data_IF_064593932003
#
_entry.id   IF_064593932003
#
_cell.length_a   1.000
_cell.length_b   1.000
_cell.length_c   1.000
_cell.angle_alpha   90.00
_cell.angle_beta   90.00
_cell.angle_gamma   90.00
#
_symmetry.space_group_name_H-M   'P 1'
#
loop_
_entity.id
_entity.type
_entity.pdbx_description
1 polymer ?
#
# COMPACT_ATOMS: atom_id res chain seq x y z
N UNK A 1 67.17 -4.00 5.55
CA UNK A 1 66.34 -4.84 4.91
C UNK A 1 65.58 -5.29 5.03
N UNK A 2 64.50 -4.90 4.11
CA UNK A 2 63.17 -5.30 3.68
C UNK A 2 61.95 -4.01 4.29
N UNK A 3 61.71 -2.89 3.90
CA UNK A 3 60.64 -2.27 4.02
C UNK A 3 59.23 -3.44 2.95
N UNK A 4 58.72 -3.96 3.77
CA UNK A 4 57.10 -5.08 3.14
C UNK A 4 56.16 -4.53 3.03
N UNK A 5 55.81 -3.21 3.48
CA UNK A 5 54.46 -2.04 2.91
C UNK A 5 54.86 -2.46 1.55
N UNK A 6 54.93 -2.97 0.47
CA UNK A 6 54.26 -2.75 -0.84
C UNK A 6 52.70 -3.42 -0.67
N UNK A 7 51.51 -2.24 -1.47
CA UNK A 7 50.80 -2.34 -2.02
C UNK A 7 49.73 -2.71 -1.54
N UNK A 8 48.36 -2.98 -0.37
CA UNK A 8 47.33 -3.61 -0.42
C UNK A 8 46.54 -1.79 -1.10
N UNK A 9 46.59 -1.97 -2.20
CA UNK A 9 45.13 -1.26 -2.67
C UNK A 9 43.95 -1.58 -2.12
N UNK A 10 43.16 -1.65 -1.61
CA UNK A 10 41.99 -2.24 -1.27
C UNK A 10 41.05 -1.93 -2.57
N UNK A 11 41.23 -2.12 -3.84
CA UNK A 11 40.07 -2.03 -4.93
C UNK A 11 39.65 -3.85 -4.19
N UNK A 12 38.68 -3.72 -3.33
CA UNK A 12 37.64 -4.47 -2.75
C UNK A 12 36.31 -3.91 -3.26
N UNK A 13 35.16 -4.58 -3.89
CA UNK A 13 33.81 -4.74 -3.71
C UNK A 13 33.45 -5.82 -2.70
N UNK A 14 33.85 -5.90 -1.35
CA UNK A 14 33.85 -6.67 -0.66
C UNK A 14 32.75 -6.63 0.67
N UNK A 15 31.42 -6.88 0.05
CA UNK A 15 30.04 -6.67 0.68
C UNK A 15 29.94 -7.36 2.01
N UNK A 16 30.82 -7.57 3.10
CA UNK A 16 30.36 -8.01 3.99
C UNK A 16 31.80 -7.70 4.75
N UNK A 17 31.27 -6.35 5.48
CA UNK A 17 32.11 -5.57 6.29
C UNK A 17 31.19 -4.89 7.12
N UNK A 18 29.93 -5.09 8.02
CA UNK A 18 29.81 -5.01 9.46
C UNK A 18 29.09 -6.70 10.06
N UNK A 19 29.81 -6.70 11.04
CA UNK A 19 29.14 -8.11 11.71
C UNK A 19 28.07 -7.49 12.43
N UNK A 20 26.72 -8.06 12.37
CA UNK A 20 25.72 -8.37 13.41
C UNK A 20 25.90 -9.29 14.14
N UNK A 21 26.32 -9.21 15.64
CA UNK A 21 26.68 -9.75 16.48
C UNK A 21 25.55 -10.93 17.06
N UNK A 22 24.75 -10.94 16.40
CA UNK A 22 23.31 -12.03 16.34
C UNK A 22 23.22 -12.42 15.22
N UNK A 23 22.66 -13.52 14.71
CA UNK A 23 22.10 -13.77 13.87
C UNK A 23 21.06 -14.75 14.26
N UNK A 24 19.99 -14.63 12.82
CA UNK A 24 19.01 -16.06 12.80
C UNK A 24 19.15 -16.87 11.94
N UNK A 25 19.39 -18.28 12.41
CA UNK A 25 18.86 -19.11 11.51
C UNK A 25 17.66 -19.90 10.55
N UNK A 26 18.10 -19.70 9.57
CA UNK A 26 16.95 -20.00 8.52
C UNK A 26 17.16 -21.45 7.95
N UNK A 27 16.50 -22.03 7.52
CA UNK A 27 16.52 -23.13 6.18
C UNK A 27 16.05 -22.99 4.84
N UNK A 28 16.81 -23.47 4.04
CA UNK A 28 16.12 -23.17 2.66
C UNK A 28 14.64 -23.05 2.62
N UNK A 29 13.92 -24.09 2.97
CA UNK A 29 12.50 -23.97 2.75
C UNK A 29 11.83 -22.65 3.48
N UNK A 30 12.49 -22.45 4.97
CA UNK A 30 11.82 -21.25 5.32
C UNK A 30 12.29 -20.00 4.34
N UNK A 31 13.58 -20.17 3.95
CA UNK A 31 13.97 -18.81 3.26
C UNK A 31 12.82 -18.80 2.25
N UNK A 32 12.58 -19.66 1.33
CA UNK A 32 11.53 -19.78 0.26
C UNK A 32 10.08 -19.78 0.68
N UNK A 33 9.97 -20.33 2.19
CA UNK A 33 8.58 -19.26 2.56
C UNK A 33 8.72 -17.82 2.26
N UNK A 34 9.67 -17.03 3.16
CA UNK A 34 9.75 -16.13 3.58
C UNK A 34 9.68 -15.22 2.51
N UNK A 35 10.25 -15.50 1.26
CA UNK A 35 10.49 -14.90 -0.15
C UNK A 35 8.84 -14.56 -0.57
N UNK A 36 8.08 -15.65 -0.79
CA UNK A 36 6.77 -16.25 -0.67
C UNK A 36 5.87 -15.53 -0.09
N UNK A 37 6.19 -15.78 0.99
CA UNK A 37 4.82 -14.49 1.97
C UNK A 37 5.65 -13.02 1.38
N UNK A 38 6.58 -12.63 1.27
CA UNK A 38 6.63 -11.54 1.24
C UNK A 38 5.95 -10.78 -0.60
N UNK A 39 6.20 -11.70 -1.46
CA UNK A 39 5.32 -11.30 -2.92
C UNK A 39 4.21 -11.33 -2.49
N UNK A 40 3.66 -12.09 -1.71
CA UNK A 40 2.30 -12.10 -1.80
C UNK A 40 1.70 -10.79 -1.22
N UNK A 41 2.31 -10.16 -0.08
CA UNK A 41 2.18 -9.32 0.71
C UNK A 41 2.62 -7.80 -0.42
N UNK A 42 3.55 -7.97 -0.49
CA UNK A 42 3.43 -6.72 -1.87
C UNK A 42 1.88 -6.53 -3.08
N UNK A 43 1.52 -8.04 -3.14
CA UNK A 43 0.36 -7.93 -3.78
C UNK A 43 -0.88 -7.14 -3.35
N UNK A 44 -1.17 -8.07 -2.31
CA UNK A 44 -2.02 -7.66 -1.36
C UNK A 44 -1.81 -6.27 -0.88
N UNK A 45 -0.87 -5.37 -0.84
CA UNK A 45 -0.76 -4.34 -0.69
C UNK A 45 -1.33 -3.83 -1.29
N UNK A 46 -0.50 -4.02 -2.77
CA UNK A 46 -1.06 -2.77 -3.93
C UNK A 46 -2.14 -2.87 -4.22
N UNK A 47 -3.34 -4.47 -4.05
CA UNK A 47 -4.35 -4.50 -4.41
C UNK A 47 -5.54 -3.77 -3.36
N UNK A 48 -5.37 -3.75 -1.99
CA UNK A 48 -5.78 -3.02 -0.95
C UNK A 48 -5.82 -1.75 -1.70
N UNK A 49 -4.85 -0.78 -1.84
CA UNK A 49 -4.54 0.33 -2.22
C UNK A 49 -5.00 1.10 -3.53
N UNK A 50 -5.39 0.26 -3.96
CA UNK A 50 -5.79 0.14 -5.39
C UNK A 50 -7.52 0.05 -5.31
N UNK A 51 -7.77 -0.65 -4.60
CA UNK A 51 -9.51 -0.74 -4.54
C UNK A 51 -9.89 -1.49 -3.11
N UNK A 52 -10.16 -1.23 -2.19
CA UNK A 52 -10.30 -1.07 -0.85
C UNK A 52 -11.71 -1.67 -0.74
N UNK A 53 -12.13 -2.71 -1.73
CA UNK A 53 -12.62 -3.78 -1.20
C UNK A 53 -12.61 -4.91 -0.32
N UNK A 54 -13.94 -5.46 0.29
CA UNK A 54 -13.61 -6.02 1.20
C UNK A 54 -12.56 -7.66 1.24
N UNK A 55 -12.99 -8.48 -0.06
CA UNK A 55 -11.87 -9.49 -1.08
C UNK A 55 -10.60 -9.13 -0.33
N UNK A 56 -10.44 -7.53 -0.60
CA UNK A 56 -8.53 -7.33 -0.80
C UNK A 56 -7.90 -7.04 0.78
N UNK A 57 -9.10 -6.51 1.34
CA UNK A 57 -8.55 -6.24 2.97
C UNK A 57 -8.64 -7.70 3.59
N UNK A 58 -9.33 -8.42 3.22
CA UNK A 58 -9.45 -9.95 3.87
C UNK A 58 -8.10 -10.60 3.68
N UNK A 59 -7.71 -10.79 2.02
CA UNK A 59 -6.61 -11.17 1.67
C UNK A 59 -5.27 -10.40 1.91
N UNK A 60 -5.49 -8.62 2.61
CA UNK A 60 -4.14 -8.59 3.06
C UNK A 60 -4.19 -8.83 4.47
N UNK A 61 -4.94 -8.95 5.01
CA UNK A 61 -5.29 -9.60 7.06
C UNK A 61 -4.87 -10.97 6.29
N UNK A 62 -5.10 -12.37 5.74
CA UNK A 62 -4.50 -13.54 5.25
C UNK A 62 -3.19 -13.36 5.40
N UNK A 63 -2.33 -12.82 4.52
CA UNK A 63 -1.10 -12.43 4.26
C UNK A 63 -0.53 -11.94 5.53
N UNK A 64 -1.01 -11.11 6.46
CA UNK A 64 -0.53 -10.43 7.64
C UNK A 64 -0.85 -11.85 8.92
N UNK A 65 -1.79 -12.50 8.43
CA UNK A 65 -1.49 -13.95 9.76
C UNK A 65 -0.34 -14.68 9.37
N UNK A 66 -0.36 -15.24 8.35
CA UNK A 66 0.72 -16.03 8.15
C UNK A 66 2.20 -15.67 8.09
N UNK A 67 2.03 -14.27 7.52
CA UNK A 67 3.50 -13.90 8.02
C UNK A 67 3.72 -14.14 9.95
N UNK A 68 2.69 -13.21 10.80
CA UNK A 68 3.21 -13.47 11.72
C UNK A 68 2.90 -14.87 11.98
N UNK A 69 2.78 -16.00 11.69
CA UNK A 69 3.03 -17.15 11.64
C UNK A 69 4.51 -17.66 11.53
N UNK A 70 4.76 -17.05 10.68
CA UNK A 70 5.79 -17.53 10.16
C UNK A 70 6.89 -17.08 10.92
N UNK A 71 7.23 -15.62 11.11
CA UNK A 71 7.79 -14.62 12.11
C UNK A 71 8.01 -15.38 13.19
N UNK A 72 6.61 -16.10 14.27
CA UNK A 72 6.80 -17.13 15.46
C UNK A 72 7.82 -18.20 15.09
N UNK A 73 7.67 -18.67 14.09
CA UNK A 73 7.92 -20.38 14.27
C UNK A 73 10.06 -19.40 13.99
N UNK A 74 10.29 -18.50 13.89
CA UNK A 74 11.96 -18.04 13.77
C UNK A 74 12.38 -17.99 14.99
N UNK A 75 13.44 -18.32 15.04
CA UNK A 75 14.22 -18.01 16.35
C UNK A 75 14.58 -16.87 16.57
N UNK A 76 13.15 -15.79 16.55
CA UNK A 76 13.67 -13.94 16.70
C UNK A 76 13.93 -14.11 18.45
N UNK A 77 14.63 -13.52 19.18
CA UNK A 77 14.59 -12.96 20.36
C UNK A 77 13.08 -12.55 20.78
N UNK A 78 13.45 -12.34 21.93
CA UNK A 78 11.69 -12.26 22.91
C UNK A 78 11.22 -10.63 22.37
N UNK A 79 12.71 -9.90 22.31
CA UNK A 79 12.28 -8.78 21.69
C UNK A 79 11.54 -7.83 20.16
N UNK A 80 12.51 -9.13 19.40
CA UNK A 80 11.83 -9.06 18.14
C UNK A 80 10.59 -9.54 17.99
N UNK A 81 10.44 -10.28 18.70
CA UNK A 81 8.49 -11.41 18.03
C UNK A 81 7.82 -10.32 18.49
N UNK A 82 7.88 -9.01 19.93
CA UNK A 82 7.15 -8.52 20.17
C UNK A 82 6.70 -7.39 19.18
N UNK A 83 7.88 -7.07 19.07
CA UNK A 83 8.03 -6.00 17.79
C UNK A 83 7.37 -6.29 16.67
N UNK A 84 7.32 -7.35 16.22
CA UNK A 84 6.72 -7.36 14.60
C UNK A 84 5.42 -7.97 15.02
N UNK A 85 5.10 -8.98 16.25
CA UNK A 85 3.76 -8.91 16.83
C UNK A 85 2.90 -7.53 16.99
N UNK A 86 3.83 -6.53 17.73
CA UNK A 86 2.86 -5.22 17.87
C UNK A 86 2.70 -4.57 16.53
N UNK A 87 3.25 -4.43 15.50
CA UNK A 87 2.88 -4.43 14.57
C UNK A 87 2.06 -4.84 13.25
N UNK A 88 2.26 -6.19 13.14
CA UNK A 88 0.84 -6.73 12.72
C UNK A 88 -0.52 -6.94 13.86
N UNK A 89 -0.15 -6.93 14.63
CA UNK A 89 -1.57 -6.73 15.72
C UNK A 89 -2.05 -5.31 15.13
N UNK A 90 -1.59 -3.98 15.30
CA UNK A 90 -2.12 -2.46 14.77
C UNK A 90 -2.47 -2.89 13.29
N UNK A 91 -1.76 -3.16 12.29
CA UNK A 91 -2.20 -3.81 11.21
C UNK A 91 -3.69 -4.34 11.01
N UNK A 92 -3.97 -5.28 11.65
CA UNK A 92 -4.97 -5.91 11.68
C UNK A 92 -6.15 -5.07 12.47
N UNK A 93 -6.01 -4.81 13.45
CA UNK A 93 -7.22 -3.79 13.65
C UNK A 93 -7.26 -2.18 13.06
N UNK A 94 -6.42 -2.07 12.38
CA UNK A 94 -6.62 -1.13 11.40
C UNK A 94 -7.79 -1.21 10.04
N UNK A 95 -7.04 -2.82 9.65
CA UNK A 95 -7.57 -3.13 8.29
C UNK A 95 -8.96 -3.61 8.94
N UNK A 96 -9.57 -3.79 10.28
CA UNK A 96 -10.43 -4.82 10.59
C UNK A 96 -11.58 -3.30 11.02
N UNK A 97 -11.28 -2.21 11.06
CA UNK A 97 -11.67 -1.43 11.44
C UNK A 97 -12.30 -0.21 10.23
N UNK A 98 -14.01 -0.09 10.28
CA UNK A 98 -14.98 0.06 9.14
C UNK A 98 -15.14 2.12 8.74
N UNK A 99 -15.13 2.83 8.27
CA UNK A 99 -13.69 2.81 7.44
C UNK A 99 -12.82 2.77 7.83
N UNK A 100 -11.41 2.19 7.74
CA UNK A 100 -10.06 2.20 7.79
C UNK A 100 -9.45 3.30 7.50
N UNK A 101 -8.23 4.24 8.41
CA UNK A 101 -7.76 4.91 8.37
C UNK A 101 -6.54 4.61 7.14
N UNK A 102 -7.17 5.38 6.29
CA UNK A 102 -5.30 4.59 4.97
C UNK A 102 -4.54 5.57 5.46
N UNK A 103 -4.04 6.69 6.12
CA UNK A 103 -3.23 6.94 6.38
C UNK A 103 -2.57 6.08 7.40
N UNK A 104 -3.53 5.53 8.60
CA UNK A 104 -2.68 4.82 9.34
C UNK A 104 -2.49 3.16 8.93
N UNK A 105 -2.42 3.14 8.04
CA UNK A 105 -2.54 1.87 6.84
C UNK A 105 -1.26 1.77 6.30
N UNK A 106 -0.89 2.97 6.02
CA UNK A 106 0.39 2.94 5.18
C UNK A 106 1.54 3.46 6.07
N UNK A 107 1.48 4.52 7.15
CA UNK A 107 2.74 4.17 8.18
C UNK A 107 2.27 2.59 9.11
N UNK A 108 1.91 2.49 9.48
CA UNK A 108 2.25 0.94 10.09
C UNK A 108 2.73 0.02 8.86
N UNK A 109 2.07 0.22 7.74
CA UNK A 109 2.79 -0.64 6.95
C UNK A 109 4.48 -0.50 6.44
N UNK A 110 4.65 0.68 6.21
CA UNK A 110 6.07 1.35 7.16
C UNK A 110 6.96 0.62 7.63
N UNK A 111 6.29 0.67 9.14
CA UNK A 111 6.94 0.19 10.14
C UNK A 111 6.77 -1.65 9.63
N UNK A 112 5.98 -2.17 9.28
CA UNK A 112 6.16 -3.42 8.87
C UNK A 112 7.29 -3.65 8.39
N UNK A 113 7.54 -3.22 6.71
CA UNK A 113 8.43 -3.39 5.99
C UNK A 113 9.93 -3.11 6.34
N UNK A 114 10.01 -2.04 7.07
CA UNK A 114 11.16 -1.61 7.76
C UNK A 114 11.88 -3.11 9.00
N UNK A 115 10.40 -3.37 9.52
CA UNK A 115 10.83 -4.70 10.77
C UNK A 115 11.38 -5.68 9.75
N UNK A 116 10.51 -6.16 8.85
CA UNK A 116 10.91 -7.33 7.60
C UNK A 116 12.54 -7.20 7.35
N UNK A 117 12.95 -5.76 6.68
CA UNK A 117 14.28 -5.45 6.18
C UNK A 117 15.30 -5.71 7.23
N UNK A 118 15.35 -5.22 8.77
CA UNK A 118 15.96 -5.25 9.62
C UNK A 118 16.09 -7.25 10.26
N UNK A 119 14.80 -7.76 9.92
CA UNK A 119 14.82 -9.32 10.07
C UNK A 119 15.85 -10.04 8.69
N UNK A 120 15.04 -9.80 7.97
CA UNK A 120 16.33 -10.13 6.55
C UNK A 120 17.86 -9.73 6.65
N UNK A 121 18.09 -8.80 7.13
CA UNK A 121 19.69 -8.68 7.15
C UNK A 121 20.44 -9.52 8.40
N UNK A 122 19.66 -10.29 9.24
CA UNK A 122 19.81 -11.01 10.34
C UNK A 122 20.11 -12.15 10.13
N UNK A 123 19.88 -12.86 8.80
CA UNK A 123 19.46 -14.21 8.72
C UNK A 123 20.81 -14.60 8.10
N UNK A 124 21.28 -15.65 8.59
CA UNK A 124 22.31 -16.42 8.20
C UNK A 124 22.67 -16.90 7.48
N UNK A 125 22.71 -16.20 6.01
CA UNK A 125 22.52 -16.72 4.53
C UNK A 125 23.66 -15.88 3.80
N UNK A 126 24.20 -16.11 2.50
CA UNK A 126 25.06 -15.75 1.91
C UNK A 126 24.83 -13.98 0.92
N UNK A 127 25.82 -13.21 0.80
CA UNK A 127 25.64 -11.83 0.75
C UNK A 127 24.63 -11.59 -0.25
N UNK A 128 24.54 -12.66 -1.38
CA UNK A 128 23.83 -12.58 -2.44
C UNK A 128 22.62 -12.82 -2.13
N UNK A 129 22.06 -14.03 -1.35
CA UNK A 129 20.69 -14.27 -0.89
C UNK A 129 20.07 -12.97 -0.37
N UNK A 130 20.67 -12.23 0.97
CA UNK A 130 20.68 -11.15 1.46
C UNK A 130 19.88 -9.91 0.19
N UNK A 131 21.06 -9.22 -0.26
CA UNK A 131 20.81 -8.65 -1.52
C UNK A 131 19.36 -8.38 -2.73
N UNK A 132 19.39 -10.25 -2.60
CA UNK A 132 18.23 -10.29 -3.16
C UNK A 132 16.62 -10.27 -2.47
N UNK A 133 16.46 -10.43 -1.07
CA UNK A 133 15.85 -10.13 0.13
C UNK A 133 15.59 -8.73 0.22
N UNK A 134 16.92 -7.85 0.38
CA UNK A 134 16.73 -6.52 0.43
C UNK A 134 16.21 -5.67 -0.90
N UNK A 135 16.33 -6.15 -2.25
CA UNK A 135 15.95 -5.95 -3.39
C UNK A 135 14.61 -5.78 -3.28
N UNK A 136 13.84 -7.50 -3.34
CA UNK A 136 12.64 -7.88 -2.67
C UNK A 136 11.89 -6.91 -2.11
N UNK A 137 12.14 -6.35 -0.44
CA UNK A 137 11.41 -6.03 0.37
C UNK A 137 11.84 -3.67 0.12
N UNK A 138 12.48 -3.57 -1.10
CA UNK A 138 12.25 -2.19 -1.36
C UNK A 138 11.52 -2.49 -2.72
N UNK A 139 11.47 -3.43 -3.38
CA UNK A 139 10.19 -3.31 -4.13
C UNK A 139 8.97 -3.39 -3.78
N UNK A 140 8.49 -3.98 -2.42
CA UNK A 140 7.16 -3.71 -1.93
C UNK A 140 7.12 -2.21 -1.20
N UNK A 141 8.46 -2.09 -0.87
CA UNK A 141 8.42 -0.41 -0.31
C UNK A 141 8.20 0.72 -1.59
N UNK A 142 8.46 0.56 -2.82
CA UNK A 142 8.15 1.46 -3.92
C UNK A 142 6.68 1.14 -4.40
N UNK A 143 5.89 -0.31 -3.97
CA UNK A 143 4.79 -0.24 -4.25
C UNK A 143 3.81 0.63 -2.96
N UNK A 144 3.99 0.17 -1.76
CA UNK A 144 3.56 1.08 -0.69
C UNK A 144 3.42 2.63 -1.02
N UNK A 145 4.80 2.93 -1.68
CA UNK A 145 5.01 4.46 -1.93
C UNK A 145 4.01 4.87 -2.95
N UNK A 146 4.41 4.27 -3.84
CA UNK A 146 3.52 4.49 -4.99
C UNK A 146 2.09 4.31 -5.14
N UNK A 147 1.34 3.81 -4.45
CA UNK A 147 -0.27 3.34 -4.59
C UNK A 147 -0.63 3.90 -2.85
N UNK A 148 0.14 4.11 -2.07
CA UNK A 148 -0.08 4.55 -0.57
C UNK A 148 -0.04 6.08 -0.35
N UNK A 149 0.68 6.73 -0.96
CA UNK A 149 1.15 7.87 -0.85
C UNK A 149 0.06 9.48 -0.78
N UNK A 150 -0.85 8.85 -1.61
CA UNK A 150 -2.18 9.45 -1.88
C UNK A 150 -2.75 10.01 -0.66
N UNK A 151 -2.66 8.94 0.41
CA UNK A 151 -3.19 8.50 1.84
C UNK A 151 -2.81 9.61 2.55
N UNK A 152 -2.07 10.00 2.87
CA UNK A 152 -0.83 11.06 3.87
C UNK A 152 -1.78 12.29 3.49
N UNK A 153 -2.86 12.72 2.94
CA UNK A 153 -3.56 14.07 2.96
C UNK A 153 -2.74 14.98 2.42
N UNK A 154 -1.38 15.38 1.82
CA UNK A 154 -0.51 15.89 1.35
C UNK A 154 -0.30 16.31 0.10
N UNK A 155 -1.29 17.01 -0.69
CA UNK A 155 -1.44 17.40 -2.12
C UNK A 155 -0.34 17.58 -2.70
N UNK A 156 -0.10 16.83 -3.52
CA UNK A 156 0.74 16.18 -5.04
C UNK A 156 0.26 14.83 -5.46
N UNK A 157 -0.41 14.36 -5.90
CA UNK A 157 -0.32 13.33 -7.37
C UNK A 157 -0.62 12.02 -6.80
N UNK A 158 -2.31 12.17 -6.53
CA UNK A 158 -3.10 10.85 -6.55
C UNK A 158 -3.03 10.69 -8.33
N UNK A 159 -2.69 8.97 -8.40
CA UNK A 159 -2.42 8.75 -9.95
C UNK A 159 -3.72 9.18 -10.54
N UNK A 160 -3.65 10.07 -11.38
CA UNK A 160 -4.39 9.89 -12.70
C UNK A 160 -5.24 8.31 -12.85
N UNK A 161 -6.19 8.24 -12.81
CA UNK A 161 -7.48 7.06 -13.34
C UNK A 161 -7.39 7.06 -14.67
N UNK A 162 -7.25 6.20 -15.39
CA UNK A 162 -6.46 6.07 -16.93
C UNK A 162 -7.68 6.75 -17.50
N UNK A 163 -7.26 7.74 -18.46
CA UNK A 163 -8.51 7.94 -19.11
C UNK A 163 -9.11 7.39 -20.28
N UNK A 164 -10.83 7.22 -19.78
CA UNK A 164 -11.71 6.46 -20.44
C UNK A 164 -11.29 6.80 -22.26
N UNK A 165 -11.81 5.61 -23.24
CA UNK A 165 -11.10 5.99 -24.20
C UNK A 165 -12.10 7.19 -24.99
N UNK A 166 -11.51 8.06 -25.43
CA UNK A 166 -12.38 8.78 -26.78
C UNK A 166 -13.40 8.49 -27.47
N UNK A 167 -14.84 9.30 -27.50
CA UNK A 167 -15.98 8.50 -27.65
C UNK A 167 -16.19 8.91 -29.20
N UNK A 168 -16.68 7.75 -29.80
CA UNK A 168 -16.91 7.58 -31.08
C UNK A 168 -17.28 9.00 -31.78
N UNK A 169 -16.63 9.72 -33.34
CA UNK A 169 -17.35 10.64 -33.78
C UNK A 169 -18.90 10.84 -34.13
N UNK A 170 -19.14 11.74 -33.72
CA UNK A 170 -20.78 11.92 -34.16
C UNK A 170 -21.29 12.09 -35.75
N UNK A 171 -22.29 10.77 -36.17
CA UNK A 171 -22.57 10.88 -37.36
C UNK A 171 -22.59 12.37 -38.17
N UNK A 172 -22.64 12.57 -39.05
CA UNK A 172 -23.12 13.72 -40.30
C UNK A 172 -24.58 14.10 -40.41
N UNK A 173 -25.30 14.94 -39.93
CA UNK A 173 -26.57 14.97 -40.46
C UNK A 173 -27.29 15.32 -41.62
N UNK A 174 -27.95 14.82 -42.14
CA UNK A 174 -28.76 14.79 -43.27
C UNK A 174 -29.87 15.57 -43.54
N UNK A 175 -29.88 17.10 -43.85
CA UNK A 175 -30.50 17.57 -44.11
C UNK A 175 -32.49 17.58 -43.76
N UNK A 176 -32.58 19.01 -43.31
CA UNK A 176 -33.92 19.28 -41.87
C UNK A 176 -35.37 19.22 -42.77
N UNK A 177 -36.56 18.95 -42.27
CA UNK A 177 -37.66 19.54 -42.63
C UNK A 177 -37.98 20.65 -42.42
N UNK A 178 -38.79 21.34 -43.71
CA UNK A 178 -38.97 22.99 -43.68
C UNK A 178 -40.52 23.22 -42.45
N UNK A 179 -40.46 23.35 -41.41
CA UNK A 179 -41.32 24.31 -40.56
C UNK A 179 -40.69 24.51 -39.18
N UNK A 180 -40.85 26.25 -38.50
CA UNK A 180 -40.30 26.90 -37.86
C UNK A 180 -40.16 26.43 -36.48
N UNK A 181 -38.65 26.28 -36.58
CA UNK A 181 -38.50 25.67 -34.64
C UNK A 181 -36.28 26.45 -34.58
N UNK A 182 -36.50 27.32 -33.68
CA UNK A 182 -35.62 26.79 -32.68
C UNK A 182 -34.80 28.16 -32.84
N UNK A 183 -34.34 29.46 -31.31
CA UNK A 183 -33.18 29.99 -31.36
C UNK A 183 -31.73 30.10 -31.03
N UNK A 184 -30.95 30.70 -31.77
CA UNK A 184 -29.15 30.32 -31.50
C UNK A 184 -28.91 29.61 -29.79
N UNK A 185 -28.34 28.64 -29.54
CA UNK A 185 -28.31 28.03 -28.26
C UNK A 185 -26.85 28.94 -27.62
N UNK A 186 -26.98 29.21 -26.64
CA UNK A 186 -25.68 29.83 -25.89
C UNK A 186 -24.36 28.81 -25.64
N UNK A 187 -23.04 29.18 -25.71
CA UNK A 187 -21.80 28.94 -25.43
C UNK A 187 -21.80 27.65 -23.83
N UNK A 188 -21.76 26.71 -24.15
CA UNK A 188 -21.84 25.18 -23.33
C UNK A 188 -20.74 25.71 -21.92
N UNK A 189 -21.55 25.22 -20.86
CA UNK A 189 -20.74 26.02 -19.74
C UNK A 189 -19.54 25.19 -18.90
N UNK A 190 -18.92 25.72 -17.92
CA UNK A 190 -18.01 25.38 -17.21
C UNK A 190 -18.02 24.24 -16.27
N UNK A 191 -17.16 23.07 -16.35
CA UNK A 191 -17.31 21.70 -16.06
C UNK A 191 -17.80 21.52 -14.37
N UNK A 192 -18.76 20.53 -14.16
CA UNK A 192 -19.84 20.15 -13.53
C UNK A 192 -18.82 20.18 -11.71
N UNK A 193 -19.28 21.10 -11.06
CA UNK A 193 -18.96 20.73 -9.66
C UNK A 193 -19.48 19.51 -9.19
N UNK A 194 -18.53 18.70 -7.93
CA UNK A 194 -18.35 17.32 -7.58
C UNK A 194 -19.87 17.18 -7.30
N UNK A 195 -20.30 15.92 -7.29
CA UNK A 195 -21.93 15.68 -6.71
C UNK A 195 -21.93 15.97 -5.36
N UNK A 196 -23.30 16.67 -5.50
CA UNK A 196 -23.84 17.11 -3.52
C UNK A 196 -24.58 15.97 -3.38
N UNK A 197 -24.06 15.88 -1.89
CA UNK A 197 -24.45 14.75 -0.93
C UNK A 197 -25.89 14.43 -1.30
N UNK A 198 -26.32 13.09 -0.48
CA UNK A 198 -27.53 12.60 -0.63
C UNK A 198 -28.72 13.42 0.48
N UNK A 199 -29.79 13.45 -0.28
CA UNK A 199 -30.80 14.30 0.22
C UNK A 199 -31.40 13.51 1.30
N UNK A 200 -31.64 13.96 2.76
CA UNK A 200 -32.02 13.21 4.12
C UNK A 200 -33.48 12.63 3.81
N UNK A 201 -34.05 11.48 4.50
CA UNK A 201 -35.61 11.05 4.33
C UNK A 201 -36.42 11.57 5.12
N UNK A 202 -37.15 12.28 4.78
CA UNK A 202 -38.83 12.72 5.33
C UNK A 202 -39.16 12.48 7.07
N UNK A 203 -38.59 13.35 7.60
CA UNK A 203 -39.66 12.73 9.22
C UNK A 203 -41.05 12.46 9.06
N UNK A 204 -41.69 11.69 10.02
CA UNK A 204 -43.40 11.51 10.04
C UNK A 204 -43.41 13.02 10.74
N UNK A 205 -44.88 13.16 10.83
CA UNK A 205 -45.66 14.25 11.11
C UNK A 205 -46.37 13.50 12.22
N UNK A 206 -46.68 14.14 13.71
CA UNK A 206 -46.60 15.64 14.08
C UNK A 206 -47.49 15.65 15.34
N UNK A 207 -47.68 16.41 16.17
CA UNK A 207 -48.45 16.83 17.64
C UNK A 207 -48.62 18.50 17.70
N UNK A 208 -49.84 18.34 17.61
CA UNK A 208 -49.96 19.97 17.56
C UNK A 208 -49.72 20.77 19.33
N UNK A 209 -49.80 21.65 18.93
CA UNK A 209 -48.74 22.80 19.81
C UNK A 209 -49.98 23.11 21.45
N UNK A 210 -49.43 23.53 22.51
CA UNK A 210 -49.61 24.40 23.42
C UNK A 210 -50.30 25.15 23.62
N UNK A 211 -51.29 25.43 24.62
CA UNK A 211 -51.72 26.00 24.87
C UNK A 211 -51.49 26.54 26.56
N UNK A 212 -50.61 27.56 27.25
CA UNK A 212 -50.92 29.20 27.38
C UNK A 212 -51.97 29.19 28.89
N UNK A 213 -51.16 30.32 29.28
CA UNK A 213 -50.55 31.71 29.80
C UNK A 213 -49.36 31.88 30.37
#
# INVERSE_FOLDING_TARGET
MNNKNKGKVFYGNDCCEVRACSYINISKSELKEFVRLLQVLGQAIQAVFQNHSQVNINNLIDVLNNLQKFLNCLDLSPAQKQIGNSIIANLLTILKTTPFSCGALYVELQSLLNYLLYIAKLFKIDCCAIDNLVKLISEIQAILVRYGSGCLGGGTTGATGATGPQGPAGAQGATGAQGATGAQGPQGAQGATGPQGAQGIQGPAGAQGATGA
#
